data_IF_294720022600
#
_entry.id   IF_294720022600
#
_cell.length_a   1.000
_cell.length_b   1.000
_cell.length_c   1.000
_cell.angle_alpha   90.00
_cell.angle_beta   90.00
_cell.angle_gamma   90.00
#
_symmetry.space_group_name_H-M   'P 1'
#
loop_
_entity.id
_entity.type
_entity.pdbx_description
1 polymer ?
#
# COMPACT_ATOMS: atom_id res chain seq x y z
N UNK A 1 23.49 25.49 17.13
CA UNK A 1 22.69 25.52 18.00
C UNK A 1 22.97 23.78 17.88
N UNK A 2 22.71 23.19 18.97
CA UNK A 2 22.57 21.81 19.25
C UNK A 2 21.01 21.58 18.50
N UNK A 3 21.33 20.45 17.47
CA UNK A 3 19.77 20.49 16.97
C UNK A 3 18.75 19.84 18.25
N UNK A 4 17.28 19.91 18.08
CA UNK A 4 16.76 19.26 18.77
C UNK A 4 16.64 18.04 18.73
N UNK A 5 17.17 16.86 19.56
CA UNK A 5 16.92 15.40 19.56
C UNK A 5 14.93 14.97 19.20
N UNK A 6 14.96 14.15 18.31
CA UNK A 6 13.95 13.04 18.62
C UNK A 6 13.50 12.24 19.69
N UNK A 7 12.41 12.30 20.64
CA UNK A 7 12.24 11.38 21.91
C UNK A 7 12.00 10.41 20.42
N UNK A 8 10.95 10.11 19.45
CA UNK A 8 10.61 9.19 19.10
C UNK A 8 10.81 9.69 17.08
N UNK A 9 11.25 8.26 16.20
CA UNK A 9 11.02 8.54 14.88
C UNK A 9 9.83 7.80 14.29
N UNK A 10 9.05 7.52 13.73
CA UNK A 10 8.45 6.42 12.53
C UNK A 10 8.80 6.76 11.31
N UNK A 11 8.94 5.21 11.11
CA UNK A 11 9.94 5.31 9.54
C UNK A 11 8.65 4.14 8.46
N UNK A 12 8.52 4.44 7.62
CA UNK A 12 8.00 3.07 6.99
C UNK A 12 9.00 3.56 5.58
N UNK A 13 9.91 2.48 5.20
CA UNK A 13 10.23 2.59 3.97
C UNK A 13 11.26 1.43 3.15
N UNK A 14 11.65 1.26 2.22
CA UNK A 14 12.02 0.23 1.96
C UNK A 14 11.46 -0.34 0.08
N UNK A 15 10.22 -0.15 -0.20
CA UNK A 15 8.94 -0.69 -1.17
C UNK A 15 9.58 0.06 -2.07
N UNK A 16 9.74 1.06 -2.12
CA UNK A 16 10.60 1.69 -3.57
C UNK A 16 11.72 2.27 -3.72
N UNK A 17 12.39 1.28 -3.01
CA UNK A 17 13.57 1.05 -3.05
C UNK A 17 13.91 -0.66 -3.89
N UNK A 18 13.11 -1.47 -3.62
CA UNK A 18 13.17 -2.53 -4.81
C UNK A 18 12.02 -2.72 -5.79
N UNK A 19 11.67 -1.29 -6.62
CA UNK A 19 10.67 -1.36 -7.40
C UNK A 19 9.32 -1.79 -7.00
N UNK A 20 8.60 -1.50 -6.04
CA UNK A 20 7.25 -2.01 -5.81
C UNK A 20 6.24 -2.25 -6.50
N UNK A 21 5.88 -0.63 -6.99
CA UNK A 21 5.56 0.20 -8.26
C UNK A 21 5.19 -0.81 -8.93
N UNK A 22 6.45 -0.89 -9.80
CA UNK A 22 6.53 -2.16 -11.14
C UNK A 22 5.93 -3.56 -10.87
N UNK A 23 6.72 -4.19 -9.49
CA UNK A 23 5.76 -5.59 -8.76
C UNK A 23 3.96 -5.12 -9.15
N UNK A 24 3.59 -4.54 -8.35
CA UNK A 24 2.29 -4.01 -8.53
C UNK A 24 2.07 -4.17 -10.03
N UNK A 25 2.16 -3.57 -11.08
CA UNK A 25 1.69 -3.21 -12.18
C UNK A 25 2.01 -4.20 -12.81
N UNK A 26 3.01 -5.03 -13.03
CA UNK A 26 3.00 -6.50 -13.07
C UNK A 26 2.30 -7.38 -12.95
N UNK A 27 0.94 -7.15 -11.56
CA UNK A 27 0.25 -7.95 -11.05
C UNK A 27 -1.01 -7.41 -12.02
N UNK A 28 -1.12 -6.15 -12.22
CA UNK A 28 -2.49 -5.48 -11.87
C UNK A 28 -2.46 -4.90 -13.57
N UNK A 29 -1.67 -4.55 -14.33
CA UNK A 29 -1.53 -4.34 -15.83
C UNK A 29 -1.52 -5.67 -16.66
N UNK A 30 -3.01 -6.08 -17.34
CA UNK A 30 -2.96 -7.54 -18.13
C UNK A 30 -3.03 -7.30 -19.61
N UNK A 31 -3.56 -6.42 -19.84
CA UNK A 31 -3.88 -6.41 -21.05
C UNK A 31 -3.11 -5.46 -22.06
N UNK A 32 -2.85 -5.69 -23.06
CA UNK A 32 -1.84 -5.70 -24.23
C UNK A 32 -3.18 -4.32 -25.08
N UNK A 33 -2.68 -3.20 -25.14
CA UNK A 33 -0.71 -2.91 -25.33
C UNK A 33 -0.43 -2.14 -24.11
N UNK A 34 -1.34 -1.45 -23.25
CA UNK A 34 -1.25 -0.91 -22.26
C UNK A 34 -0.02 -1.41 -21.91
N UNK A 35 0.40 -3.16 -21.19
CA UNK A 35 1.22 -3.42 -20.78
C UNK A 35 1.85 -3.11 -21.44
N UNK A 36 2.29 -3.38 -22.91
CA UNK A 36 3.91 -2.98 -23.50
C UNK A 36 4.14 -1.11 -23.19
N UNK A 37 3.39 -0.67 -23.31
CA UNK A 37 3.53 1.16 -23.38
C UNK A 37 4.45 0.39 -22.19
N UNK A 38 3.70 0.21 -21.00
CA UNK A 38 3.99 0.55 -18.94
C UNK A 38 5.24 -0.09 -19.12
N UNK A 39 5.70 -1.14 -19.64
CA UNK A 39 6.92 -2.27 -20.13
C UNK A 39 8.26 -1.26 -20.64
N UNK A 40 7.69 -0.72 -22.06
CA UNK A 40 8.51 0.20 -22.45
C UNK A 40 9.20 1.37 -21.96
N UNK A 41 8.15 1.74 -20.84
CA UNK A 41 8.61 2.79 -19.95
C UNK A 41 9.41 2.28 -19.08
N UNK A 42 9.91 1.27 -18.63
CA UNK A 42 10.85 0.40 -17.52
C UNK A 42 9.89 0.28 -16.27
N UNK A 43 8.41 0.56 -16.54
CA UNK A 43 7.59 0.44 -14.61
C UNK A 43 6.73 -0.90 -14.58
N UNK A 44 7.39 -1.48 -15.14
CA UNK A 44 7.10 -2.99 -15.01
C UNK A 44 7.80 -3.57 -14.27
N UNK A 45 7.90 -4.67 -13.20
CA UNK A 45 8.73 -5.20 -12.69
C UNK A 45 8.71 -6.19 -12.43
N UNK A 46 9.76 -7.52 -12.53
CA UNK A 46 9.07 -9.07 -12.24
C UNK A 46 9.51 -9.11 -10.77
N UNK A 47 9.76 -10.43 -10.23
CA UNK A 47 10.00 -10.74 -8.63
C UNK A 47 11.21 -11.04 -8.93
N UNK A 48 11.77 -11.47 -9.99
CA UNK A 48 13.36 -11.76 -10.36
C UNK A 48 14.02 -10.67 -10.79
N UNK A 49 13.71 -9.29 -11.23
CA UNK A 49 14.48 -8.46 -11.61
C UNK A 49 14.46 -7.26 -10.16
N UNK A 50 13.70 -7.36 -9.09
CA UNK A 50 13.87 -7.00 -7.58
C UNK A 50 14.70 -7.52 -6.73
N UNK A 51 15.18 -9.01 -6.94
CA UNK A 51 15.94 -9.90 -6.24
C UNK A 51 17.55 -9.24 -5.90
N UNK A 52 17.96 -8.33 -7.10
CA UNK A 52 19.11 -8.10 -7.03
C UNK A 52 19.36 -6.76 -5.65
N UNK A 53 17.95 -5.41 -6.59
CA UNK A 53 17.89 -4.54 -5.28
C UNK A 53 17.49 -4.83 -4.14
N UNK A 54 16.72 -5.90 -3.71
CA UNK A 54 16.73 -6.48 -2.64
C UNK A 54 17.70 -6.67 -1.68
N UNK A 55 18.73 -7.55 -2.25
CA UNK A 55 19.80 -7.80 -1.65
C UNK A 55 21.14 -7.05 -1.09
N UNK A 56 21.23 -6.23 -2.29
CA UNK A 56 22.04 -5.12 -2.05
C UNK A 56 21.94 -3.84 -2.09
N UNK A 57 20.60 -2.87 -2.98
CA UNK A 57 20.59 -1.68 -1.89
C UNK A 57 19.81 -1.14 -1.09
N UNK A 58 18.62 -2.18 -0.95
CA UNK A 58 18.02 -1.92 0.48
C UNK A 58 18.77 -2.27 1.65
N UNK A 59 19.84 -2.86 1.28
CA UNK A 59 20.96 -3.28 2.21
C UNK A 59 21.58 -1.85 2.71
N UNK A 60 22.00 -1.17 1.42
CA UNK A 60 23.20 -0.12 1.19
C UNK A 60 22.74 1.10 1.90
N UNK A 61 21.33 1.34 1.55
CA UNK A 61 20.19 2.04 1.53
C UNK A 61 20.07 2.42 3.20
N UNK A 62 19.60 1.29 4.05
CA UNK A 62 19.83 1.05 5.51
C UNK A 62 20.92 1.46 5.92
N UNK A 63 22.33 1.19 5.63
CA UNK A 63 23.44 1.99 6.15
C UNK A 63 23.44 3.45 5.50
N UNK A 64 23.39 3.75 4.69
CA UNK A 64 22.50 5.38 4.69
C UNK A 64 22.19 6.03 5.65
N UNK A 65 20.74 5.13 5.19
CA UNK A 65 19.72 6.04 6.48
C UNK A 65 19.51 6.31 8.06
N UNK A 66 20.59 5.13 8.34
CA UNK A 66 21.28 5.20 9.56
C UNK A 66 22.33 5.93 10.11
N UNK A 67 23.25 6.35 9.05
CA UNK A 67 24.24 7.67 9.10
C UNK A 67 23.18 8.90 8.99
N UNK A 68 22.48 9.20 8.47
CA UNK A 68 21.95 10.32 8.40
C UNK A 68 20.66 10.67 9.58
N UNK A 69 20.26 9.55 10.11
CA UNK A 69 19.23 9.33 11.20
C UNK A 69 20.28 9.81 12.70
N UNK A 70 21.36 9.26 12.55
CA UNK A 70 22.02 9.22 13.72
C UNK A 70 22.38 10.90 14.60
N UNK A 71 21.75 11.75 13.91
CA UNK A 71 22.45 12.75 14.50
C UNK A 71 21.09 13.29 15.23
N UNK A 72 19.93 12.72 14.75
CA UNK A 72 18.55 12.51 15.34
C UNK A 72 17.93 12.39 16.84
N UNK A 73 18.87 11.16 16.76
CA UNK A 73 18.37 10.39 17.93
C UNK A 73 20.19 10.14 18.91
N UNK A 74 20.85 11.07 18.70
CA UNK A 74 21.90 10.73 19.72
C UNK A 74 22.55 9.56 19.64
N UNK A 75 22.80 8.94 18.10
CA UNK A 75 23.18 7.05 17.92
C UNK A 75 22.17 6.43 18.59
N UNK A 76 21.36 6.51 19.40
CA UNK A 76 19.90 5.77 20.36
C UNK A 76 19.27 5.54 19.16
N UNK A 77 19.15 4.12 18.28
CA UNK A 77 18.17 3.83 17.26
C UNK A 77 17.12 3.19 17.86
N UNK A 78 16.87 3.06 19.04
CA UNK A 78 15.75 1.94 19.90
C UNK A 78 14.43 3.26 19.79
N UNK A 79 15.30 4.43 19.53
CA UNK A 79 14.05 5.44 19.49
C UNK A 79 13.47 5.72 18.34
N UNK A 80 13.76 4.81 17.01
CA UNK A 80 13.17 4.41 15.34
C UNK A 80 12.31 3.30 16.16
N UNK A 81 10.75 3.65 15.83
CA UNK A 81 10.23 2.77 15.44
C UNK A 81 9.90 2.33 14.08
N UNK A 82 10.32 1.15 13.48
CA UNK A 82 10.38 1.08 12.28
C UNK A 82 9.03 0.17 11.45
N UNK A 83 8.23 0.98 11.41
CA UNK A 83 6.90 0.04 10.63
C UNK A 83 6.51 -0.71 9.59
N UNK A 84 6.70 -1.73 9.78
CA UNK A 84 6.72 -2.70 8.14
C UNK A 84 5.80 -2.59 7.75
N UNK A 85 5.32 -2.99 6.88
CA UNK A 85 3.84 -2.92 5.32
C UNK A 85 2.91 -4.39 5.79
N UNK A 86 1.81 -4.18 5.68
CA UNK A 86 0.52 -5.13 5.58
C UNK A 86 0.54 -5.67 4.42
N UNK A 87 0.35 -7.12 4.28
CA UNK A 87 0.12 -7.57 2.99
C UNK A 87 -0.97 -7.15 2.75
N UNK A 88 -1.02 -6.59 1.31
CA UNK A 88 -2.06 -6.47 0.87
C UNK A 88 -2.81 -7.19 0.02
N UNK A 89 -2.13 -8.67 -0.40
CA UNK A 89 -3.17 -9.94 -0.99
C UNK A 89 -3.94 -10.73 -0.23
N UNK A 90 -4.02 -10.82 1.25
CA UNK A 90 -4.55 -11.89 1.79
C UNK A 90 -5.97 -11.15 2.21
N UNK A 91 -6.71 -12.52 2.34
CA UNK A 91 -8.47 -12.48 2.67
C UNK A 91 -8.29 -13.37 3.01
N UNK A 92 -9.94 -13.62 4.24
CA UNK A 92 -10.23 -15.03 4.27
C UNK A 92 -9.63 -15.38 5.12
N UNK A 93 -8.58 -15.90 6.53
CA UNK A 93 -8.02 -16.94 7.07
C UNK A 93 -6.72 -16.88 5.98
N UNK A 94 -6.18 -15.72 5.44
CA UNK A 94 -5.06 -15.81 5.06
C UNK A 94 -4.62 -16.39 3.57
N UNK A 95 -5.54 -17.04 3.25
CA UNK A 95 -5.92 -17.23 1.43
C UNK A 95 -5.60 -15.61 0.51
N UNK A 96 -4.75 -16.17 -0.28
CA UNK A 96 -4.34 -15.09 -1.81
C UNK A 96 -5.58 -14.84 -2.07
N UNK A 97 -5.87 -13.40 -2.82
CA UNK A 97 -6.19 -12.88 -3.19
C UNK A 97 -6.51 -13.71 -4.79
N UNK A 98 -7.95 -14.20 -5.49
CA UNK A 98 -7.79 -14.73 -6.81
C UNK A 98 -7.24 -13.81 -8.29
N UNK A 99 -7.48 -14.31 -9.25
CA UNK A 99 -7.30 -13.69 -10.62
C UNK A 99 -8.97 -13.41 -10.74
N UNK A 100 -8.90 -12.01 -10.90
CA UNK A 100 -10.43 -11.03 -11.02
C UNK A 100 -10.07 -9.81 -11.85
N UNK A 101 -10.99 -9.52 -12.26
CA UNK A 101 -11.06 -7.95 -12.23
C UNK A 101 -12.43 -7.39 -11.46
N UNK A 102 -12.45 -7.73 -10.26
CA UNK A 102 -13.29 -7.32 -9.29
C UNK A 102 -12.41 -6.22 -8.63
N UNK A 103 -13.21 -4.92 -8.78
CA UNK A 103 -12.38 -4.29 -8.32
C UNK A 103 -11.20 -3.11 -8.91
N UNK A 104 -10.97 -3.68 -10.00
CA UNK A 104 -9.81 -3.16 -10.80
C UNK A 104 -10.65 -3.30 -12.37
N UNK A 105 -12.02 -2.99 -12.40
CA UNK A 105 -12.80 -2.67 -13.95
C UNK A 105 -12.58 -1.51 -14.37
N UNK A 106 -12.07 -0.81 -13.50
CA UNK A 106 -12.20 1.00 -14.52
C UNK A 106 -11.65 1.25 -14.77
N UNK A 107 -10.34 0.32 -15.71
CA UNK A 107 -9.88 0.67 -16.97
C UNK A 107 -9.65 -0.37 -17.75
N UNK A 108 -9.76 -1.20 -18.99
CA UNK A 108 -9.78 -2.21 -19.40
C UNK A 108 -9.02 -3.23 -19.17
N UNK A 109 -7.18 -2.74 -19.18
CA UNK A 109 -6.49 -3.38 -19.12
C UNK A 109 -6.32 -3.58 -17.81
N UNK A 110 -6.69 -3.36 -17.06
CA UNK A 110 -6.75 -3.86 -15.17
C UNK A 110 -6.98 -4.84 -15.20
N UNK A 111 -6.75 -6.29 -14.28
CA UNK A 111 -6.96 -7.18 -13.88
C UNK A 111 -5.65 -7.90 -13.09
N UNK A 112 -6.53 -8.44 -11.99
CA UNK A 112 -5.19 -9.22 -11.25
C UNK A 112 -4.78 -10.67 -12.09
N UNK A 113 -3.82 -10.53 -12.67
CA UNK A 113 -3.13 -11.48 -12.71
C UNK A 113 -3.05 -12.70 -11.56
N UNK A 114 -3.04 -13.91 -11.77
CA UNK A 114 -3.17 -14.78 -10.80
C UNK A 114 -1.56 -15.84 -10.04
N UNK A 115 -0.95 -15.33 -11.26
CA UNK A 115 0.44 -16.04 -11.50
C UNK A 115 1.30 -15.00 -10.99
N UNK A 116 1.16 -14.02 -11.21
CA UNK A 116 2.00 -12.75 -11.21
C UNK A 116 1.76 -12.45 -9.43
N UNK A 117 0.66 -12.55 -9.51
CA UNK A 117 0.51 -11.89 -7.76
C UNK A 117 1.31 -12.91 -6.96
N UNK A 118 0.97 -14.40 -7.02
CA UNK A 118 1.58 -16.00 -5.81
C UNK A 118 2.80 -15.64 -6.11
N UNK A 119 3.85 -15.09 -7.29
CA UNK A 119 4.96 -15.18 -7.10
C UNK A 119 5.08 -13.96 -6.21
N UNK A 120 4.63 -12.85 -6.44
CA UNK A 120 4.80 -11.37 -6.24
C UNK A 120 4.88 -11.52 -4.36
N UNK A 121 3.34 -11.98 -3.73
CA UNK A 121 3.25 -12.77 -2.85
C UNK A 121 4.21 -13.38 -1.74
N UNK A 122 5.09 -14.25 -3.07
CA UNK A 122 6.34 -15.30 -2.26
C UNK A 122 7.16 -14.35 -2.02
N UNK A 123 7.87 -13.87 -2.77
CA UNK A 123 8.82 -12.42 -2.47
C UNK A 123 8.45 -11.75 -1.32
N UNK A 124 7.41 -10.88 -1.33
CA UNK A 124 6.92 -10.52 -0.25
C UNK A 124 7.17 -10.80 1.58
N UNK A 125 6.64 -12.27 1.26
CA UNK A 125 6.68 -12.93 2.61
C UNK A 125 7.82 -13.46 2.84
N UNK A 126 8.68 -14.14 1.61
CA UNK A 126 9.72 -14.95 2.15
C UNK A 126 11.17 -14.17 2.07
N UNK A 127 11.12 -12.75 1.08
CA UNK A 127 12.47 -12.47 1.05
C UNK A 127 12.16 -10.78 1.92
N UNK A 128 11.44 -9.98 0.85
CA UNK A 128 11.06 -8.54 1.85
C UNK A 128 11.14 -8.21 2.52
N UNK A 129 9.74 -8.75 3.42
CA UNK A 129 9.31 -8.35 4.60
C UNK A 129 10.74 -8.98 6.07
N UNK A 130 10.90 -10.05 5.98
CA UNK A 130 12.72 -10.86 6.58
C UNK A 130 13.51 -9.99 6.60
N UNK A 131 14.22 -9.25 5.12
CA UNK A 131 15.10 -8.64 5.01
C UNK A 131 14.81 -7.44 5.93
N UNK A 132 13.49 -6.46 5.66
CA UNK A 132 13.49 -5.31 5.99
C UNK A 132 13.63 -5.43 7.55
N UNK A 133 12.58 -6.65 8.45
CA UNK A 133 13.02 -6.95 9.38
C UNK A 133 14.76 -7.20 9.99
N UNK A 134 15.28 -7.67 9.80
CA UNK A 134 16.90 -8.43 9.37
C UNK A 134 17.73 -6.83 9.24
N UNK A 135 16.91 -5.64 8.40
CA UNK A 135 17.79 -4.62 8.29
C UNK A 135 17.44 -3.60 9.70
N UNK A 136 16.37 -3.62 10.06
CA UNK A 136 15.70 -2.49 10.55
C UNK A 136 16.40 -3.54 12.45
N UNK A 137 16.36 -4.20 12.54
CA UNK A 137 16.90 -5.12 14.28
C UNK A 137 18.22 -5.50 14.28
N UNK A 138 19.00 -4.65 13.00
CA UNK A 138 20.65 -5.40 12.71
C UNK A 138 20.87 -6.44 13.07
N UNK A 139 20.16 -7.56 12.70
CA UNK A 139 20.80 -9.01 12.68
C UNK A 139 22.17 -9.36 11.82
N UNK A 140 22.61 -10.27 11.90
CA UNK A 140 23.84 -10.72 11.43
C UNK A 140 24.00 -10.59 9.66
N UNK A 141 23.29 -10.83 8.98
CA UNK A 141 22.82 -10.40 7.41
C UNK A 141 22.90 -8.75 7.62
N UNK A 142 22.13 -7.70 8.24
CA UNK A 142 22.28 -6.68 8.25
C UNK A 142 23.42 -5.81 7.96
N UNK A 143 24.88 -6.21 8.54
CA UNK A 143 25.86 -5.59 8.16
C UNK A 143 26.32 -4.47 9.52
N UNK A 144 25.95 -4.43 10.76
CA UNK A 144 25.41 -3.45 11.22
C UNK A 144 27.16 -3.43 11.97
N UNK A 145 27.59 -2.20 12.55
CA UNK A 145 29.02 -2.00 12.89
C UNK A 145 29.12 -2.23 14.57
N UNK A 146 27.74 -2.08 15.08
CA UNK A 146 27.14 -2.06 16.24
C UNK A 146 25.59 -2.19 16.21
N UNK A 147 25.33 -3.71 16.54
CA UNK A 147 24.19 -4.04 16.56
C UNK A 147 23.48 -3.92 17.63
N UNK A 148 23.69 -3.45 18.48
CA UNK A 148 22.81 -3.09 19.91
C UNK A 148 22.55 -1.73 20.00
N UNK A 149 23.75 -0.80 19.51
CA UNK A 149 22.96 0.78 19.30
C UNK A 149 22.45 0.86 17.79
N UNK A 150 22.30 0.28 17.15
CA UNK A 150 22.00 0.36 15.76
C UNK A 150 20.53 -0.41 15.38
N UNK A 151 20.05 -0.86 16.41
CA UNK A 151 18.75 -1.64 16.37
C UNK A 151 17.93 -0.42 16.67
N UNK A 152 16.84 -0.61 15.67
CA UNK A 152 15.76 -0.10 15.98
C UNK A 152 14.32 -1.12 16.62
N UNK A 153 13.76 -0.24 16.68
CA UNK A 153 12.42 -1.23 17.20
C UNK A 153 11.69 -1.48 16.28
N UNK A 154 11.55 -2.85 15.78
CA UNK A 154 10.44 -3.17 14.90
C UNK A 154 9.43 -3.50 14.83
N UNK A 155 8.41 -2.80 13.91
CA UNK A 155 6.80 -3.26 14.71
C UNK A 155 6.25 -3.98 13.45
N UNK A 156 5.54 -4.83 13.94
CA UNK A 156 5.14 -5.54 13.00
C UNK A 156 3.74 -6.22 13.78
N UNK A 157 2.97 -6.14 14.55
CA UNK A 157 2.02 -6.59 15.05
C UNK A 157 0.67 -6.38 14.42
N UNK A 158 0.36 -5.21 13.45
CA UNK A 158 -0.37 -5.32 12.30
C UNK A 158 -0.37 -6.02 10.71
N UNK A 159 0.60 -7.17 10.78
CA UNK A 159 0.71 -8.17 9.27
C UNK A 159 -0.19 -9.31 9.65
N UNK A 160 -1.06 -9.88 11.01
CA UNK A 160 -1.72 -10.54 11.25
C UNK A 160 -3.62 -10.09 10.84
N UNK A 161 -3.39 -8.60 11.19
CA UNK A 161 -4.80 -7.98 11.41
C UNK A 161 -5.34 -8.12 9.86
N UNK A 162 -3.94 -7.17 8.97
CA UNK A 162 -4.41 -7.57 7.12
C UNK A 162 -4.41 -9.26 6.58
N UNK A 163 -4.71 -9.85 7.08
CA UNK A 163 -4.26 -11.07 6.56
C UNK A 163 -5.93 -11.72 6.12
N UNK A 164 -6.59 -10.41 6.86
CA UNK A 164 -8.27 -10.92 6.20
C UNK A 164 -9.19 -9.82 5.26
N UNK A 165 -7.51 -8.98 5.28
CA UNK A 165 -8.01 -6.97 4.79
C UNK A 165 -7.31 -7.16 3.38
N UNK A 166 -6.73 -8.20 2.79
CA UNK A 166 -6.52 -7.62 1.81
C UNK A 166 -7.45 -7.29 0.54
N UNK A 167 -6.58 -6.84 -1.00
CA UNK A 167 -7.79 -5.93 -1.59
C UNK A 167 -8.29 -6.38 -2.04
N UNK A 168 -9.28 -8.22 -2.05
CA UNK A 168 -10.05 -8.55 -2.48
C UNK A 168 -11.23 -8.65 -1.40
N UNK A 169 -10.99 -8.29 -0.21
CA UNK A 169 -11.78 -8.76 1.07
C UNK A 169 -13.04 -8.23 0.75
N UNK A 170 -13.69 -8.55 0.87
CA UNK A 170 -15.56 -8.27 0.87
C UNK A 170 -16.63 -8.84 1.94
N UNK A 171 -17.25 -8.18 2.48
CA UNK A 171 -18.37 -8.75 3.15
C UNK A 171 -19.39 -8.11 3.16
N UNK A 172 -21.07 -8.51 3.61
CA UNK A 172 -22.28 -7.75 3.76
C UNK A 172 -22.16 -6.54 4.44
N UNK A 173 -21.70 -5.83 4.98
CA UNK A 173 -21.70 -4.54 5.59
C UNK A 173 -20.75 -3.62 4.62
N UNK A 174 -20.30 -3.96 3.54
CA UNK A 174 -19.80 -3.15 2.39
C UNK A 174 -20.81 -2.21 1.81
N UNK A 175 -20.33 -0.75 1.37
CA UNK A 175 -21.27 -0.14 0.79
C UNK A 175 -22.22 -1.04 -0.65
N UNK A 176 -22.96 -0.93 -0.33
CA UNK A 176 -23.92 -1.31 -1.65
C UNK A 176 -23.66 -0.77 -3.07
N UNK A 177 -23.06 0.01 -2.94
CA UNK A 177 -22.11 0.69 -4.39
C UNK A 177 -21.15 -0.36 -4.72
N UNK A 178 -20.42 -1.44 -3.77
CA UNK A 178 -19.12 -1.22 -3.49
C UNK A 178 -19.60 -2.85 -3.91
N UNK A 179 -20.45 -3.69 -3.28
CA UNK A 179 -21.24 -4.99 -3.70
C UNK A 179 -21.52 -5.06 -4.88
N UNK A 180 -22.21 -4.04 -5.58
CA UNK A 180 -22.93 -3.94 -7.06
C UNK A 180 -22.43 -3.84 -8.03
N UNK A 181 -21.14 -3.23 -7.78
CA UNK A 181 -20.00 -2.32 -8.57
C UNK A 181 -19.06 -3.12 -8.70
N UNK A 182 -18.00 -3.84 -7.60
CA UNK A 182 -17.12 -3.93 -7.76
C UNK A 182 -16.86 -5.53 -7.43
N UNK A 183 -17.63 -6.65 -7.97
CA UNK A 183 -17.78 -7.89 -8.10
C UNK A 183 -17.43 -8.41 -9.42
N UNK A 184 -16.82 -9.69 -9.46
CA UNK A 184 -17.22 -10.21 -11.25
C UNK A 184 -18.04 -10.06 -12.19
N UNK A 185 -17.79 -9.55 -13.42
CA UNK A 185 -19.27 -9.14 -14.03
C UNK A 185 -19.56 -8.16 -13.82
N UNK A 186 -19.00 -7.46 -13.05
CA UNK A 186 -19.70 -6.12 -12.80
C UNK A 186 -18.85 -5.18 -14.10
N UNK A 187 -19.42 -4.64 -14.60
CA UNK A 187 -18.68 -4.40 -15.66
C UNK A 187 -18.87 -2.67 -15.82
N UNK A 188 -17.70 -2.02 -16.13
CA UNK A 188 -17.61 -1.09 -16.16
C UNK A 188 -17.18 -0.83 -17.74
N UNK A 189 -18.41 -0.80 -18.53
CA UNK A 189 -18.31 -0.70 -19.97
C UNK A 189 -18.31 0.77 -20.38
N UNK A 190 -17.40 1.43 -20.15
CA UNK A 190 -17.44 2.54 -20.98
C UNK A 190 -16.58 2.44 -21.92
N UNK A 191 -17.12 3.04 -23.36
CA UNK A 191 -16.05 2.74 -24.37
C UNK A 191 -14.32 3.63 -23.80
N UNK A 192 -13.66 2.97 -24.66
CA UNK A 192 -12.60 3.59 -24.80
C UNK A 192 -12.37 5.18 -24.95
N UNK A 193 -12.28 5.60 -24.44
CA UNK A 193 -12.22 7.46 -24.84
C UNK A 193 -13.29 7.98 -24.06
N UNK A 194 -14.51 7.39 -23.97
CA UNK A 194 -15.70 8.22 -23.40
C UNK A 194 -16.03 7.77 -22.17
N UNK A 195 -15.32 8.79 -21.06
CA UNK A 195 -15.86 8.51 -19.53
C UNK A 195 -17.21 9.07 -19.57
N UNK A 196 -18.60 8.85 -20.34
CA UNK A 196 -19.39 8.94 -19.63
C UNK A 196 -19.61 8.65 -17.84
N UNK A 197 -20.58 9.32 -17.50
CA UNK A 197 -20.73 9.25 -15.99
C UNK A 197 -21.70 8.33 -15.39
N UNK A 198 -21.55 7.22 -16.25
CA UNK A 198 -22.18 5.97 -16.10
C UNK A 198 -21.81 4.78 -16.43
N UNK A 199 -21.25 4.62 -14.75
CA UNK A 199 -21.20 3.02 -14.56
C UNK A 199 -22.04 2.31 -15.57
N UNK A 200 -21.22 0.89 -15.85
CA UNK A 200 -22.13 0.08 -16.42
C UNK A 200 -22.66 -0.53 -14.91
N UNK A 201 -22.71 -0.26 -13.78
CA UNK A 201 -23.22 -0.98 -13.09
C UNK A 201 -24.75 -0.55 -12.62
N UNK A 202 -25.30 -1.24 -13.07
CA UNK A 202 -27.00 -1.47 -13.35
C UNK A 202 -27.40 -0.55 -11.93
N UNK A 203 -28.34 0.47 -12.32
CA UNK A 203 -29.12 0.99 -11.06
C UNK A 203 -27.93 1.99 -10.31
N UNK A 204 -27.02 2.24 -10.68
CA UNK A 204 -25.88 3.12 -9.45
C UNK A 204 -25.14 3.74 -10.31
N UNK A 205 -24.73 4.95 -10.37
CA UNK A 205 -24.20 6.23 -10.60
C UNK A 205 -22.72 6.94 -9.82
N UNK A 206 -21.72 7.13 -10.74
CA UNK A 206 -20.16 7.30 -9.67
C UNK A 206 -20.42 7.85 -8.45
N UNK A 207 -21.08 9.07 -8.39
CA UNK A 207 -22.05 9.97 -7.26
C UNK A 207 -21.66 9.41 -5.94
N UNK A 208 -22.29 7.91 -5.91
CA UNK A 208 -22.65 6.98 -5.13
C UNK A 208 -21.48 6.59 -4.15
N UNK A 209 -20.37 6.39 -5.19
CA UNK A 209 -18.97 5.91 -4.79
C UNK A 209 -18.65 7.29 -3.10
N UNK A 210 -18.43 6.50 -1.85
CA UNK A 210 -17.78 6.85 -0.84
C UNK A 210 -16.29 6.53 -0.18
N UNK A 211 -15.31 7.40 -0.45
CA UNK A 211 -14.10 6.80 -0.64
C UNK A 211 -13.65 6.98 1.02
N UNK A 212 -14.47 7.07 1.91
CA UNK A 212 -14.19 7.00 3.63
C UNK A 212 -15.04 6.03 3.73
N UNK A 213 -16.36 5.52 3.11
CA UNK A 213 -16.69 4.46 3.83
C UNK A 213 -16.16 3.22 4.25
N UNK A 214 -16.67 2.79 5.31
CA UNK A 214 -16.03 1.46 5.90
C UNK A 214 -16.59 0.09 5.15
N UNK A 215 -14.93 -0.45 4.70
CA UNK A 215 -14.98 -1.80 4.02
C UNK A 215 -14.35 -3.00 4.75
N UNK A 216 -14.56 -3.95 3.93
CA UNK A 216 -13.66 -5.10 4.64
C UNK A 216 -12.60 -4.88 4.32
N UNK A 217 -12.46 -4.79 3.21
CA UNK A 217 -10.71 -4.94 2.29
C UNK A 217 -9.98 -3.53 3.02
N UNK A 218 -9.09 -3.63 3.19
CA UNK A 218 -7.73 -2.73 3.90
C UNK A 218 -6.86 -2.12 3.06
N UNK A 219 -6.80 -2.42 1.73
CA UNK A 219 -6.15 -1.83 0.60
C UNK A 219 -7.08 -1.67 -0.31
N UNK A 220 -6.84 -0.55 -1.47
CA UNK A 220 -7.34 0.05 -2.19
C UNK A 220 -7.00 -0.63 -3.64
N UNK A 221 -8.11 -1.00 -4.04
CA UNK A 221 -8.12 -1.52 -5.42
C UNK A 221 -7.80 -0.34 -6.53
N UNK A 222 -7.99 -0.39 -7.63
CA UNK A 222 -7.76 0.11 -9.07
C UNK A 222 -8.87 1.15 -8.74
N UNK A 223 -10.46 0.60 -8.72
CA UNK A 223 -11.01 1.40 -8.31
C UNK A 223 -11.73 2.45 -7.63
N UNK A 224 -11.22 1.88 -6.61
CA UNK A 224 -11.25 2.96 -5.31
C UNK A 224 -10.49 3.91 -5.22
N UNK A 225 -9.04 3.73 -6.22
CA UNK A 225 -8.34 4.77 -6.38
C UNK A 225 -8.61 5.56 -7.87
N UNK A 226 -9.53 5.27 -8.37
CA UNK A 226 -9.88 5.99 -9.59
C UNK A 226 -11.13 6.56 -9.39
N UNK A 227 -12.26 5.80 -8.34
CA UNK A 227 -13.43 6.93 -7.65
C UNK A 227 -13.08 8.15 -6.74
N UNK A 228 -12.38 7.53 -5.66
CA UNK A 228 -11.43 8.56 -5.09
C UNK A 228 -10.54 9.67 -5.96
N UNK A 229 -10.03 9.52 -7.13
CA UNK A 229 -9.46 10.91 -7.45
C UNK A 229 -10.14 11.38 -8.32
N UNK A 230 -11.50 10.94 -8.94
CA UNK A 230 -12.69 11.53 -9.86
C UNK A 230 -13.54 12.26 -8.65
N UNK A 231 -13.74 11.49 -7.28
CA UNK A 231 -14.70 12.62 -6.52
C UNK A 231 -13.89 13.52 -5.97
N UNK A 232 -12.86 13.73 -5.70
CA UNK A 232 -11.75 15.41 -5.50
C UNK A 232 -11.24 16.02 -6.44
N UNK A 233 -11.93 17.10 -7.26
CA UNK A 233 -11.77 17.60 -8.14
C UNK A 233 -10.50 18.16 -7.43
N UNK A 234 -9.19 17.81 -8.03
CA UNK A 234 -7.85 18.47 -7.94
C UNK A 234 -8.18 20.24 -8.25
N UNK A 235 -7.59 20.74 -7.52
CA UNK A 235 -7.64 21.96 -7.96
C UNK A 235 -5.98 22.26 -8.09
N UNK A 236 -5.83 22.72 -9.76
CA UNK A 236 -4.76 21.57 -10.08
C UNK A 236 -4.21 22.84 -11.16
N UNK A 237 -2.89 23.00 -10.82
CA UNK A 237 -2.01 23.93 -11.80
C UNK A 237 -1.38 22.94 -12.83
N UNK A 238 -1.65 22.09 -13.27
CA UNK A 238 -0.37 21.10 -14.39
C UNK A 238 -1.51 20.32 -15.01
N UNK A 239 -0.88 19.68 -15.75
CA UNK A 239 -1.61 18.80 -17.11
C UNK A 239 -2.23 17.49 -16.41
N UNK A 240 -1.93 17.28 -15.19
CA UNK A 240 -1.83 15.85 -14.30
C UNK A 240 -3.30 16.53 -13.40
N UNK A 241 -3.85 17.61 -13.03
CA UNK A 241 -4.33 17.93 -12.14
C UNK A 241 -5.81 18.52 -12.71
N UNK A 242 -5.97 18.62 -14.33
CA UNK A 242 -7.66 18.93 -15.24
C UNK A 242 -8.23 17.98 -15.51
N UNK A 243 -9.55 17.85 -14.63
CA UNK A 243 -10.24 16.62 -14.88
C UNK A 243 -10.53 16.35 -15.39
N UNK A 244 -10.74 16.80 -16.94
CA UNK A 244 -11.17 16.42 -18.23
C UNK A 244 -10.13 15.47 -18.48
N UNK A 245 -8.66 15.84 -18.42
CA UNK A 245 -7.72 14.33 -18.67
C UNK A 245 -7.89 13.00 -17.96
N UNK A 246 -8.40 13.04 -16.53
CA UNK A 246 -8.90 12.11 -15.96
C UNK A 246 -9.94 11.31 -16.35
N UNK A 247 -10.52 11.95 -17.15
CA UNK A 247 -11.78 11.34 -18.00
C UNK A 247 -11.46 10.52 -19.55
N UNK A 248 -9.99 11.46 -20.13
CA UNK A 248 -9.67 11.02 -21.07
C UNK A 248 -9.19 9.19 -20.66
N UNK A 249 -9.67 8.29 -21.58
CA UNK A 249 -9.25 6.95 -21.17
C UNK A 249 -7.63 6.36 -21.36
N UNK A 250 -6.95 7.48 -22.04
CA UNK A 250 -5.59 7.76 -21.91
C UNK A 250 -4.86 7.96 -20.49
N UNK A 251 -5.82 8.14 -19.52
CA UNK A 251 -5.35 8.90 -18.25
C UNK A 251 -6.00 7.90 -16.88
N UNK A 252 -6.92 7.36 -17.26
CA UNK A 252 -7.09 6.06 -16.39
C UNK A 252 -6.10 5.37 -15.47
N UNK A 253 -5.08 4.28 -16.31
CA UNK A 253 -3.87 4.02 -15.53
C UNK A 253 -3.18 5.04 -14.79
N UNK A 254 -2.84 6.25 -15.12
CA UNK A 254 -2.32 7.34 -14.30
C UNK A 254 -2.95 7.95 -13.14
N UNK A 255 -4.39 7.89 -13.40
CA UNK A 255 -5.05 8.38 -12.18
C UNK A 255 -5.25 7.31 -11.37
N UNK A 256 -4.95 5.64 -11.38
CA UNK A 256 -4.93 4.72 -10.58
C UNK A 256 -3.83 4.53 -9.69
N UNK A 257 -2.82 5.29 -10.11
CA UNK A 257 -1.30 5.01 -9.76
C UNK A 257 -1.53 6.26 -9.01
N UNK A 258 -1.73 7.47 -9.33
CA UNK A 258 -1.40 8.93 -8.30
C UNK A 258 -2.60 9.12 -7.03
N UNK A 259 -4.20 7.77 -7.58
CA UNK A 259 -5.20 7.65 -6.65
C UNK A 259 -4.00 6.39 -5.56
N UNK A 260 -3.34 6.23 -5.65
CA UNK A 260 -2.64 5.10 -4.59
C UNK A 260 -3.33 3.27 -4.51
N UNK A 261 -3.29 3.07 -5.47
CA UNK A 261 -3.59 1.52 -5.99
C UNK A 261 -2.87 1.28 -4.80
N UNK A 262 -2.97 0.00 -4.51
CA UNK A 262 -2.51 -1.18 -3.72
C UNK A 262 -2.01 -0.35 -2.17
N UNK A 263 -2.50 1.10 -1.92
CA UNK A 263 -2.41 1.84 -0.45
C UNK A 263 -2.87 1.48 0.56
N UNK A 264 -2.84 1.18 1.60
CA UNK A 264 -3.61 1.17 2.65
C UNK A 264 -5.33 2.39 2.52
N UNK A 265 -5.89 1.67 2.86
CA UNK A 265 -7.26 2.50 3.25
C UNK A 265 -7.63 3.52 4.87
N UNK A 266 -8.49 3.95 4.81
CA UNK A 266 -8.33 5.06 6.17
C UNK A 266 -8.30 3.66 7.31
N UNK A 267 -8.81 2.37 7.06
CA UNK A 267 -9.33 1.68 8.47
C UNK A 267 -7.51 0.53 8.44
N UNK A 268 -6.68 0.50 6.72
CA UNK A 268 -5.61 -0.13 6.67
C UNK A 268 -4.96 0.96 7.60
N UNK A 269 -4.33 2.23 7.91
CA UNK A 269 -3.86 3.26 8.11
C UNK A 269 -3.97 3.10 9.71
N UNK A 270 -4.96 2.88 10.26
CA UNK A 270 -5.62 2.76 11.48
C UNK A 270 -5.22 1.88 12.06
N UNK A 271 -4.80 0.25 11.40
CA UNK A 271 -4.43 -0.53 12.23
C UNK A 271 -2.75 -0.65 12.25
N UNK A 272 -2.30 0.00 11.17
CA UNK A 272 -0.77 0.32 11.39
C UNK A 272 -0.23 1.46 12.44
N UNK A 273 -1.20 2.51 12.45
CA UNK A 273 -1.19 3.42 13.32
C UNK A 273 -1.29 2.86 15.40
N UNK A 274 -2.16 1.94 15.30
CA UNK A 274 -2.28 1.65 16.34
C UNK A 274 -1.42 0.49 16.93
N UNK A 275 -0.27 -0.56 15.80
CA UNK A 275 0.64 -0.72 15.97
C UNK A 275 1.55 -0.33 16.38
N UNK A 276 1.84 1.05 15.88
CA UNK A 276 3.01 2.03 15.96
C UNK A 276 3.07 2.88 17.23
N UNK A 277 1.29 3.18 17.56
CA UNK A 277 1.17 3.99 18.82
C UNK A 277 1.40 2.68 20.08
N UNK A 278 1.74 1.63 20.06
CA UNK A 278 1.40 0.62 20.75
C UNK A 278 3.72 0.80 21.43
N UNK A 279 3.79 0.60 20.43
CA UNK A 279 5.38 0.60 20.36
C UNK A 279 5.98 2.05 20.91
N UNK A 280 5.20 3.54 20.16
CA UNK A 280 5.49 4.39 20.79
C UNK A 280 5.99 4.40 22.35
N UNK A 281 4.64 3.56 23.08
CA UNK A 281 3.96 3.68 24.06
C UNK A 281 5.07 2.93 24.92
N UNK A 282 5.62 1.87 24.24
CA UNK A 282 7.08 1.53 25.10
C UNK A 282 8.19 1.77 25.05
N UNK A 283 8.45 2.96 23.83
CA UNK A 283 9.79 3.56 23.43
C UNK A 283 9.58 4.92 24.40
N UNK A 284 8.44 5.54 24.43
CA UNK A 284 8.93 6.46 25.58
C UNK A 284 8.08 5.97 27.21
N UNK A 285 8.28 4.75 26.96
CA UNK A 285 8.09 4.60 29.09
C UNK A 285 6.48 5.16 29.36
N UNK A 286 5.67 5.60 28.30
CA UNK A 286 4.60 5.90 28.66
C UNK A 286 3.39 5.06 29.59
N UNK A 287 2.94 5.69 30.60
CA UNK A 287 2.50 4.60 31.62
C UNK A 287 1.34 4.47 30.61
N UNK A 288 0.85 3.10 30.82
CA UNK A 288 -0.12 2.30 30.31
C UNK A 288 -1.37 2.73 31.01
N UNK A 289 -2.44 3.49 30.03
CA UNK A 289 -3.79 3.63 30.51
C UNK A 289 -4.79 2.32 30.76
N UNK A 290 -4.59 2.27 32.38
CA UNK A 290 -5.95 1.07 32.78
C UNK A 290 -7.31 1.29 32.18
N UNK A 291 -6.95 -0.07 31.68
CA UNK A 291 -7.95 0.00 30.78
C UNK A 291 -9.25 0.17 31.69
N UNK A 292 -10.07 1.55 32.19
CA UNK A 292 -11.01 1.57 33.01
C UNK A 292 -11.36 3.14 33.08
N UNK A 293 -12.15 3.31 32.18
CA UNK A 293 -13.20 4.17 32.77
C UNK A 293 -14.23 4.70 31.76
N UNK A 294 -15.20 4.05 31.12
CA UNK A 294 -16.41 3.56 30.45
C UNK A 294 -16.89 5.37 30.44
N UNK A 295 -16.95 6.22 29.00
CA UNK A 295 -17.56 6.87 29.00
C UNK A 295 -18.98 6.91 28.99
N UNK A 296 -19.63 7.14 30.07
CA UNK A 296 -21.03 7.51 30.42
C UNK A 296 -21.40 8.36 29.99
N UNK A 297 -22.23 8.32 28.68
CA UNK A 297 -23.09 9.38 28.06
C UNK A 297 -24.64 8.95 28.75
#
# INVERSE_FOLDING_TARGET
>A
MPGRLADLIFLTVGANDIDFSGLVANVIVTENPERNLIADMGLIASPSSVEGPLKTDLKNDFGRLRKRLAPFVDGDFSRIAFVTYGDPARYQSGKDCPASRAGFDSHPAFSVNGAELAKTVTLVEKDFLPALKSYATCDAAAGCSDPDKQRMTFVADHEQTFANHGFCASDASDPEFDRACFRDGGSFAGPPGGLSNSLACPHHVASEFRPYAQRARWIRTANDSYFTAMTYPWTAHSLLDNPSYIHDGRWGPTSVVYGGVLHPTAEGQAAIADAALAAAKSVLKLPRQSAGAGFVQ
#
